data_IF_854035122567
#
_entry.id   IF_854035122567
#
_cell.length_a   1.000
_cell.length_b   1.000
_cell.length_c   1.000
_cell.angle_alpha   90.00
_cell.angle_beta   90.00
_cell.angle_gamma   90.00
#
_symmetry.space_group_name_H-M   'P 1'
#
loop_
_entity.id
_entity.type
_entity.pdbx_description
1 polymer ?
#
# COMPACT_ATOMS: atom_id res chain seq x y z
N UNK A 1 -6.10 6.53 -8.18
CA UNK A 1 -6.56 5.69 -9.21
C UNK A 1 -5.94 5.59 -10.91
N UNK A 2 -6.81 4.08 -11.44
CA UNK A 2 -6.32 4.68 -12.43
C UNK A 2 -7.18 5.30 -13.65
N UNK A 3 -6.26 5.72 -14.72
CA UNK A 3 -6.69 6.72 -15.67
C UNK A 3 -8.03 6.42 -16.59
N UNK A 4 -8.37 5.46 -16.40
CA UNK A 4 -10.06 4.54 -16.86
C UNK A 4 -11.29 4.98 -16.25
N UNK A 5 -10.41 4.70 -14.58
CA UNK A 5 -11.77 5.09 -13.82
C UNK A 5 -11.92 6.46 -13.33
N UNK A 6 -10.67 7.69 -13.61
CA UNK A 6 -10.83 9.12 -13.44
C UNK A 6 -11.50 9.56 -14.81
N UNK A 7 -11.14 8.92 -15.99
CA UNK A 7 -12.09 9.36 -17.03
C UNK A 7 -13.42 9.15 -17.30
N UNK A 8 -13.34 7.91 -17.10
CA UNK A 8 -14.51 7.53 -17.75
C UNK A 8 -15.48 7.00 -16.23
N UNK A 9 -15.11 6.88 -15.43
CA UNK A 9 -15.72 6.03 -14.24
C UNK A 9 -16.25 4.76 -14.70
N UNK A 10 -14.79 3.94 -14.97
CA UNK A 10 -14.86 2.86 -14.96
C UNK A 10 -13.90 2.37 -13.66
N UNK A 11 -14.59 1.30 -12.96
CA UNK A 11 -14.42 0.46 -12.07
C UNK A 11 -14.14 -0.93 -12.03
N UNK A 12 -13.20 -1.63 -12.13
CA UNK A 12 -12.81 -2.81 -12.59
C UNK A 12 -11.73 -4.01 -11.95
N UNK A 13 -11.39 -5.04 -11.64
CA UNK A 13 -10.13 -5.36 -10.86
C UNK A 13 -9.19 -4.98 -11.82
N UNK A 14 -9.07 -4.51 -12.28
CA UNK A 14 -7.77 -4.29 -13.31
C UNK A 14 -7.42 -2.66 -12.84
N UNK A 15 -8.44 -2.53 -12.26
CA UNK A 15 -8.47 -0.70 -11.75
C UNK A 15 -7.99 -0.62 -10.15
N UNK A 16 -8.26 -1.71 -9.73
CA UNK A 16 -7.61 -1.99 -8.24
C UNK A 16 -6.39 -2.44 -8.54
N UNK A 17 -5.98 -3.24 -9.64
CA UNK A 17 -4.27 -3.04 -9.57
C UNK A 17 -3.75 -2.33 -9.59
N UNK A 18 -4.19 -1.54 -10.45
CA UNK A 18 -3.67 -0.22 -10.77
C UNK A 18 -3.31 0.58 -9.54
N UNK A 19 -4.02 0.21 -8.46
CA UNK A 19 -4.38 1.69 -7.19
C UNK A 19 -3.50 0.34 -6.49
N UNK A 20 -3.29 -0.47 -6.09
CA UNK A 20 -2.20 -1.52 -5.91
C UNK A 20 -0.98 -1.03 -5.79
N UNK A 21 -0.52 -1.26 -7.34
CA UNK A 21 0.83 -0.71 -7.55
C UNK A 21 1.26 0.89 -6.89
N UNK A 22 0.24 1.90 -6.68
CA UNK A 22 0.38 3.10 -5.75
C UNK A 22 0.74 2.60 -4.40
N UNK A 23 -0.10 1.59 -3.52
CA UNK A 23 -0.01 1.30 -2.43
C UNK A 23 1.24 0.68 -2.02
N UNK A 24 1.93 -0.18 -2.99
CA UNK A 24 3.29 -0.78 -3.22
C UNK A 24 4.11 0.39 -3.13
N UNK A 25 3.72 1.56 -3.87
CA UNK A 25 4.37 2.89 -4.02
C UNK A 25 4.86 3.51 -2.76
N UNK A 26 3.81 3.45 -2.14
CA UNK A 26 3.95 3.99 -0.32
C UNK A 26 4.45 3.44 0.44
N UNK A 27 4.29 1.98 0.45
CA UNK A 27 4.94 1.28 1.44
C UNK A 27 6.10 1.27 1.15
N UNK A 28 6.72 1.00 0.12
CA UNK A 28 8.36 1.78 -0.28
C UNK A 28 9.11 2.53 -0.32
N UNK A 29 7.93 3.57 -0.37
CA UNK A 29 8.85 4.85 -0.02
C UNK A 29 8.52 5.61 1.52
N UNK A 30 8.14 4.22 2.28
CA UNK A 30 7.95 5.21 3.95
C UNK A 30 6.65 5.87 3.49
N UNK A 31 5.69 5.77 2.90
CA UNK A 31 4.31 6.88 3.38
C UNK A 31 4.43 7.90 2.53
N UNK A 32 5.47 8.37 1.73
CA UNK A 32 5.11 9.60 0.89
C UNK A 32 3.92 9.77 -0.09
N UNK A 33 4.08 11.15 -0.01
CA UNK A 33 2.41 11.60 -0.90
C UNK A 33 3.31 11.05 -2.84
N UNK A 34 2.13 10.45 -2.95
CA UNK A 34 2.26 10.28 -4.45
C UNK A 34 2.10 11.50 -5.26
N UNK A 35 3.12 11.28 -6.55
CA UNK A 35 2.86 12.99 -7.22
C UNK A 35 3.04 14.12 -6.37
N UNK A 36 3.58 14.50 -5.34
CA UNK A 36 3.99 15.67 -4.50
C UNK A 36 3.95 17.00 -4.78
N UNK A 37 3.34 17.78 -5.26
CA UNK A 37 3.42 18.70 -5.59
C UNK A 37 2.96 19.32 -7.30
N UNK A 38 1.62 18.25 -7.39
CA UNK A 38 1.12 18.60 -8.61
C UNK A 38 -0.68 19.01 -7.86
N UNK A 39 -1.28 19.14 -8.59
CA UNK A 39 -2.61 18.78 -8.57
C UNK A 39 -3.66 18.05 -9.16
N UNK A 40 -4.50 17.50 -9.05
CA UNK A 40 -5.06 16.55 -9.36
C UNK A 40 -5.32 16.62 -10.92
N UNK A 41 -5.59 17.64 -11.53
CA UNK A 41 -5.56 17.75 -13.05
C UNK A 41 -4.24 17.43 -13.75
N UNK A 42 -3.20 17.75 -13.04
CA UNK A 42 -1.35 17.69 -13.34
C UNK A 42 -1.44 15.98 -13.59
N UNK A 43 -2.10 15.58 -12.46
CA UNK A 43 -2.01 13.83 -11.86
C UNK A 43 -2.32 13.56 -13.19
N UNK A 44 -3.43 13.37 -13.34
CA UNK A 44 -4.23 12.77 -14.52
C UNK A 44 -3.16 13.28 -15.95
N UNK A 45 -2.86 14.11 -16.38
CA UNK A 45 -1.89 14.59 -17.62
C UNK A 45 -0.71 13.80 -17.72
N UNK A 46 0.42 13.94 -16.27
CA UNK A 46 0.91 13.19 -16.61
C UNK A 46 1.01 11.87 -16.13
N UNK A 47 0.27 10.58 -16.11
CA UNK A 47 -0.26 9.13 -16.12
C UNK A 47 -0.69 9.42 -17.44
N UNK A 48 -1.54 9.92 -18.32
CA UNK A 48 -1.69 9.62 -19.70
C UNK A 48 -0.55 10.35 -21.11
N UNK A 49 0.35 10.74 -20.39
CA UNK A 49 1.52 11.16 -20.89
C UNK A 49 2.83 9.82 -20.55
N UNK A 50 2.21 9.30 -19.50
CA UNK A 50 3.04 7.68 -19.39
C UNK A 50 4.12 8.01 -18.51
N UNK A 51 3.90 9.25 -17.67
CA UNK A 51 4.70 9.55 -16.44
C UNK A 51 4.10 8.84 -15.04
N UNK A 52 5.07 8.13 -15.21
CA UNK A 52 4.60 7.00 -13.73
C UNK A 52 5.57 7.33 -12.75
N UNK A 53 5.53 7.21 -11.10
CA UNK A 53 5.80 6.99 -10.28
C UNK A 53 7.23 6.46 -10.00
N UNK A 54 8.21 7.10 -9.54
CA UNK A 54 9.41 6.41 -9.78
C UNK A 54 9.54 5.59 -8.26
N UNK A 55 10.04 4.50 -8.44
CA UNK A 55 10.47 3.40 -7.59
C UNK A 55 11.52 3.94 -6.96
N UNK A 56 11.17 3.74 -5.21
CA UNK A 56 12.68 4.31 -4.46
C UNK A 56 14.08 3.23 -4.82
N UNK A 57 15.03 4.39 -4.16
CA UNK A 57 15.94 3.22 -4.49
C UNK A 57 16.23 2.29 -3.92
N UNK A 58 15.88 2.00 -2.43
CA UNK A 58 15.84 0.84 -2.05
C UNK A 58 15.07 0.18 -1.86
N UNK A 59 14.08 0.39 -2.96
CA UNK A 59 12.77 -1.04 -3.26
C UNK A 59 13.52 -2.48 -4.15
N UNK A 60 13.06 -3.57 -3.55
CA UNK A 60 13.55 -4.44 -4.19
C UNK A 60 13.33 -4.70 -5.49
N UNK A 61 13.85 -5.01 -6.46
CA UNK A 61 14.08 -5.47 -7.88
C UNK A 61 12.70 -6.17 -8.38
N UNK A 62 12.07 -7.34 -7.60
CA UNK A 62 11.02 -7.61 -7.92
C UNK A 62 9.54 -6.64 -7.51
N UNK A 63 9.93 -5.89 -6.68
CA UNK A 63 8.56 -4.96 -6.30
C UNK A 63 8.74 -4.13 -7.30
N UNK A 64 9.87 -3.11 -7.76
CA UNK A 64 9.94 -2.65 -8.79
C UNK A 64 9.21 -3.07 -9.93
N UNK A 65 9.50 -4.49 -10.61
CA UNK A 65 8.73 -4.87 -11.83
C UNK A 65 7.56 -5.52 -11.12
N UNK A 66 6.89 -5.53 -9.90
CA UNK A 66 5.25 -5.62 -9.81
C UNK A 66 4.74 -4.15 -10.34
N UNK A 67 5.39 -3.01 -9.41
CA UNK A 67 4.85 -2.17 -9.88
C UNK A 67 4.64 -1.74 -10.67
N UNK A 68 5.81 -1.85 -12.18
CA UNK A 68 5.79 -1.85 -13.67
C UNK A 68 4.37 -2.15 -14.26
N UNK A 69 4.54 -3.59 -13.52
CA UNK A 69 3.21 -4.29 -14.38
C UNK A 69 1.94 -4.24 -14.00
N UNK A 70 1.64 -3.48 -12.29
CA UNK A 70 0.49 -2.94 -12.09
C UNK A 70 -0.28 -1.36 -13.06
N UNK A 71 0.97 -0.70 -13.94
CA UNK A 71 1.07 0.15 -14.04
C UNK A 71 1.06 0.19 -15.99
N UNK A 72 0.53 -0.61 -16.23
CA UNK A 72 0.52 -1.18 -17.78
C UNK A 72 -0.82 -0.13 -18.30
N UNK A 73 -0.56 0.33 -19.67
CA UNK A 73 -1.55 1.47 -19.88
C UNK A 73 -2.66 1.07 -20.22
N UNK A 74 -2.52 -0.10 -21.00
CA UNK A 74 -3.87 -0.92 -21.41
C UNK A 74 -4.63 -1.82 -20.08
N UNK A 75 -5.41 -2.43 -19.72
CA UNK A 75 -5.96 -2.64 -18.41
C UNK A 75 -5.96 -4.34 -18.24
N UNK A 76 -5.94 -4.82 -19.61
CA UNK A 76 -5.79 -6.24 -19.58
C UNK A 76 -4.61 -6.89 -19.64
N UNK A 77 -3.56 -5.63 -20.21
CA UNK A 77 -2.43 -6.17 -20.05
C UNK A 77 -1.81 -6.15 -18.56
N UNK A 78 -2.39 -5.51 -17.38
CA UNK A 78 -1.95 -5.52 -16.11
C UNK A 78 -1.93 -6.97 -15.18
N UNK A 79 -0.92 -7.46 -14.66
CA UNK A 79 -0.42 -8.19 -13.76
C UNK A 79 -1.75 -8.74 -12.80
N UNK A 80 -2.24 -10.21 -12.84
CA UNK A 80 -3.54 -10.33 -12.19
C UNK A 80 -3.01 -10.46 -10.60
N UNK A 81 -3.92 -10.12 -9.79
CA UNK A 81 -4.05 -10.49 -8.31
C UNK A 81 -3.76 -11.87 -8.26
N UNK A 82 -3.90 -12.94 -8.60
CA UNK A 82 -3.52 -14.45 -8.39
C UNK A 82 -1.69 -14.39 -8.54
N UNK A 83 -1.38 -14.01 -9.67
CA UNK A 83 0.02 -14.03 -10.06
C UNK A 83 0.86 -13.00 -9.46
N UNK A 84 0.31 -11.94 -8.72
CA UNK A 84 0.63 -10.72 -7.89
C UNK A 84 1.19 -11.92 -6.25
N UNK A 85 0.50 -12.35 -6.34
CA UNK A 85 0.70 -13.68 -4.75
C UNK A 85 1.50 -14.65 -4.59
N UNK A 86 1.44 -15.20 -6.17
CA UNK A 86 2.85 -16.07 -6.38
C UNK A 86 3.99 -15.20 -6.37
N UNK A 87 4.00 -14.55 -7.10
CA UNK A 87 5.61 -13.44 -7.34
C UNK A 87 5.72 -13.32 -5.92
N UNK A 88 5.04 -12.56 -4.95
CA UNK A 88 5.41 -12.39 -3.44
C UNK A 88 5.41 -13.84 -2.77
N UNK A 89 4.95 -14.65 -3.02
CA UNK A 89 5.43 -16.11 -2.60
C UNK A 89 6.93 -16.41 -2.72
N UNK A 90 6.62 -16.53 -4.19
CA UNK A 90 8.21 -16.93 -4.81
C UNK A 90 9.76 -16.31 -4.43
N UNK A 91 9.02 -14.78 -4.00
CA UNK A 91 10.69 -13.82 -3.31
C UNK A 91 10.67 -14.28 -1.83
N UNK A 92 9.31 -14.45 -1.03
CA UNK A 92 9.64 -14.48 0.56
C UNK A 92 10.12 -16.39 0.65
N UNK A 93 9.95 -16.93 -0.54
CA UNK A 93 10.49 -18.07 -0.11
C UNK A 93 12.60 -18.24 -0.68
N UNK A 94 11.97 -17.67 -1.32
CA UNK A 94 13.68 -17.45 -1.96
C UNK A 94 14.27 -16.23 -1.38
N UNK A 95 14.04 -15.84 -0.09
CA UNK A 95 14.61 -15.06 1.33
C UNK A 95 15.18 -16.08 1.62
N UNK A 96 14.35 -16.98 2.52
CA UNK A 96 14.57 -17.87 3.31
C UNK A 96 15.09 -19.15 2.81
N UNK A 97 15.31 -19.58 1.85
CA UNK A 97 16.57 -20.62 1.67
C UNK A 97 17.79 -19.75 1.58
N UNK A 98 18.55 -20.22 3.00
CA UNK A 98 20.38 -19.99 3.12
C UNK A 98 20.95 -20.46 1.87
N UNK A 99 21.60 -19.80 1.41
CA UNK A 99 22.19 -19.79 -0.20
C UNK A 99 23.16 -21.33 0.42
N UNK A 100 23.14 -22.57 -0.07
CA UNK A 100 23.95 -23.64 0.22
C UNK A 100 25.00 -22.98 -0.18
N UNK A 101 26.35 -23.75 0.11
CA UNK A 101 27.81 -23.60 -0.68
C UNK A 101 28.46 -21.96 -0.17
N UNK A 102 29.74 -21.97 0.34
CA UNK A 102 30.52 -22.86 1.06
C UNK A 102 30.73 -23.24 2.51
N UNK A 103 30.60 -24.64 2.33
CA UNK A 103 31.85 -25.42 3.36
C UNK A 103 33.15 -24.72 3.49
N UNK A 104 33.98 -24.72 4.30
CA UNK A 104 35.00 -24.18 4.45
C UNK A 104 35.39 -22.37 4.87
N UNK A 105 35.49 -22.24 6.05
CA UNK A 105 35.82 -21.02 7.08
C UNK A 105 35.18 -20.90 8.41
N UNK A 106 35.74 -22.18 9.58
CA UNK A 106 34.61 -21.81 10.39
C UNK A 106 35.79 -20.50 11.45
N UNK A 107 35.07 -19.61 11.69
CA UNK A 107 35.61 -19.16 12.65
C UNK A 107 34.71 -17.61 13.29
N UNK A 108 34.05 -18.28 14.43
CA UNK A 108 33.46 -17.48 15.29
C UNK A 108 33.12 -16.15 15.46
N UNK A 109 32.07 -15.98 15.51
CA UNK A 109 31.77 -14.83 16.56
C UNK A 109 30.46 -15.26 17.20
N UNK A 110 29.76 -15.23 18.46
CA UNK A 110 29.39 -15.21 18.99
C UNK A 110 28.43 -14.27 19.61
N UNK A 111 27.27 -13.83 19.08
CA UNK A 111 26.31 -12.94 19.67
C UNK A 111 25.12 -13.82 19.92
N UNK A 112 24.33 -14.17 20.85
CA UNK A 112 24.21 -13.28 21.98
C UNK A 112 22.44 -12.99 22.29
N UNK A 113 21.86 -14.11 22.60
CA UNK A 113 20.78 -13.56 22.88
C UNK A 113 19.26 -13.29 21.54
N UNK A 114 18.63 -14.24 21.84
CA UNK A 114 17.08 -14.12 21.24
C UNK A 114 16.49 -13.10 21.73
N UNK A 115 16.47 -11.57 21.33
CA UNK A 115 15.56 -10.81 21.42
C UNK A 115 14.83 -10.67 20.32
N UNK A 116 12.89 -11.21 20.67
CA UNK A 116 11.58 -11.13 20.07
C UNK A 116 11.52 -9.65 20.52
N UNK A 117 11.57 -9.12 19.21
CA UNK A 117 10.84 -7.53 19.38
C UNK A 117 9.53 -7.71 20.49
N UNK A 118 9.59 -6.43 21.57
CA UNK A 118 8.33 -6.49 22.46
C UNK A 118 6.93 -6.96 21.32
N UNK A 119 5.86 -7.55 21.63
CA UNK A 119 4.81 -7.43 21.08
C UNK A 119 4.03 -6.19 21.68
N UNK A 120 3.61 -5.18 20.21
CA UNK A 120 2.93 -4.14 20.58
C UNK A 120 1.41 -4.59 21.59
N UNK A 121 1.70 -3.77 22.56
CA UNK A 121 0.52 -3.86 23.43
C UNK A 121 -0.68 -4.14 22.42
N UNK A 122 -1.46 -4.87 23.18
CA UNK A 122 -3.52 -5.39 22.13
C UNK A 122 -3.97 -3.99 22.30
N UNK A 123 -4.09 -3.95 20.86
CA UNK A 123 -5.38 -2.99 21.03
C UNK A 123 -6.14 -2.98 22.19
N UNK A 124 -6.97 -1.79 22.98
CA UNK A 124 -7.88 -1.80 23.98
C UNK A 124 -9.12 -2.41 23.18
N UNK A 125 -9.23 -3.79 23.78
CA UNK A 125 -10.32 -4.87 23.27
C UNK A 125 -11.81 -4.12 22.61
N UNK A 126 -11.66 -3.95 21.72
CA UNK A 126 -12.86 -3.02 21.49
C UNK A 126 -14.23 -4.22 21.84
N UNK A 127 -14.71 -3.94 22.58
CA UNK A 127 -15.85 -4.59 22.91
C UNK A 127 -16.62 -4.01 22.08
N UNK A 128 -16.80 -5.15 20.75
CA UNK A 128 -17.31 -3.88 19.57
C UNK A 128 -19.00 -4.57 19.70
N UNK A 129 -19.67 -4.62 20.73
CA UNK A 129 -20.97 -5.12 20.65
C UNK A 129 -22.01 -3.32 20.56
N UNK A 130 -21.66 -2.61 21.18
CA UNK A 130 -22.28 -1.17 20.82
C UNK A 130 -21.84 -0.40 19.71
N UNK A 131 -21.07 -1.20 19.00
CA UNK A 131 -20.72 -0.25 17.38
C UNK A 131 -21.40 -0.56 16.45
N UNK A 132 -22.01 -1.81 16.32
CA UNK A 132 -22.76 -2.12 15.23
C UNK A 132 -24.34 -2.32 15.55
N UNK A 133 -24.60 -1.83 14.61
CA UNK A 133 -26.37 -2.05 14.19
C UNK A 133 -26.89 -3.95 14.49
N UNK A 134 -27.83 -4.35 14.62
CA UNK A 134 -28.52 -5.85 14.38
C UNK A 134 -28.35 -6.33 12.91
N UNK A 135 -27.60 -5.67 11.95
CA UNK A 135 -27.22 -6.23 10.57
C UNK A 135 -25.65 -6.07 10.53
N UNK A 136 -24.95 -5.53 11.40
CA UNK A 136 -23.25 -5.66 11.34
C UNK A 136 -22.68 -4.30 10.87
N UNK A 137 -23.77 -3.39 10.83
CA UNK A 137 -22.89 -2.20 10.49
C UNK A 137 -22.88 -1.19 11.13
N UNK A 138 -21.65 -0.23 11.11
CA UNK A 138 -21.17 0.71 11.95
C UNK A 138 -22.49 1.78 12.22
N UNK A 139 -22.86 1.67 13.27
CA UNK A 139 -23.39 2.75 14.06
C UNK A 139 -22.79 4.63 13.45
N UNK A 140 -23.76 5.61 13.07
CA UNK A 140 -23.50 6.51 12.52
C UNK A 140 -22.45 7.34 14.07
N UNK A 141 -21.28 8.16 14.50
CA UNK A 141 -21.18 8.53 15.82
C UNK A 141 -22.38 9.54 15.95
N UNK A 142 -23.20 9.77 16.86
CA UNK A 142 -23.64 11.01 17.53
C UNK A 142 -22.59 12.24 17.00
N UNK A 143 -23.74 12.98 16.24
CA UNK A 143 -22.89 14.27 15.95
C UNK A 143 -23.24 14.96 17.05
N UNK A 144 -22.23 15.51 17.83
CA UNK A 144 -22.12 16.34 19.34
C UNK A 144 -22.32 17.40 18.42
N UNK A 145 -22.91 18.15 19.02
CA UNK A 145 -23.60 19.70 18.80
C UNK A 145 -22.61 20.75 17.65
N UNK A 146 -23.09 21.14 16.53
CA UNK A 146 -21.89 22.03 15.67
C UNK A 146 -21.03 22.92 16.96
N UNK A 147 -20.01 22.66 16.84
CA UNK A 147 -18.69 23.43 17.64
C UNK A 147 -18.97 24.70 17.22
N UNK A 148 -19.06 25.77 17.79
CA UNK A 148 -19.48 27.17 17.73
C UNK A 148 -18.23 27.88 16.63
N UNK A 149 -17.52 27.49 15.80
CA UNK A 149 -16.89 28.09 15.38
C UNK A 149 -16.90 28.58 13.90
N UNK A 150 -18.55 28.51 13.77
CA UNK A 150 -19.23 29.34 12.55
C UNK A 150 -19.84 30.62 13.13
N UNK A 151 -19.76 31.07 14.19
CA UNK A 151 -20.49 32.59 14.78
C UNK A 151 -19.21 33.56 14.13
N UNK A 152 -19.33 33.65 13.07
CA UNK A 152 -18.47 35.10 12.20
C UNK A 152 -19.13 35.98 12.59
N UNK A 153 -19.15 36.99 13.93
CA UNK A 153 -19.46 38.19 14.18
C UNK A 153 -19.13 39.03 13.07
N UNK A 154 -20.19 39.31 12.42
CA UNK A 154 -20.16 40.02 11.58
C UNK A 154 -20.34 41.67 12.62
N UNK A 155 -19.22 42.35 12.86
CA UNK A 155 -19.96 43.95 13.49
C UNK A 155 -19.59 44.96 11.90
#
# INVERSE_FOLDING_TARGET
MSPESVVYGRFTLESDIWSYGVVLWEIFSFGKQPYYGHSNEEVVKLILDGIMLIPPEDCPSYICELMKNCWKTEPRHRITFPSICEKLEEAFENQRKPTLFNENETKKMKIGSNKSLPRPPPLPAFTQIDLLDGQGYLLPKEVKDPVTYLETRCD
#
